data_IF_831378551118
#
_entry.id   IF_831378551118
#
_cell.length_a   1.000
_cell.length_b   1.000
_cell.length_c   1.000
_cell.angle_alpha   90.00
_cell.angle_beta   90.00
_cell.angle_gamma   90.00
#
_symmetry.space_group_name_H-M   'P 1'
#
loop_
_entity.id
_entity.type
_entity.pdbx_description
1 polymer ?
#
# COMPACT_ATOMS: atom_id res chain seq x y z
N UNK A 1 10.87 27.56 6.08
CA UNK A 1 9.62 27.45 6.25
C UNK A 1 9.20 27.99 6.86
N UNK A 2 9.98 28.47 8.23
CA UNK A 2 9.69 29.29 9.63
C UNK A 2 10.20 30.24 9.58
N UNK A 3 10.34 31.47 10.11
CA UNK A 3 11.31 32.80 10.71
C UNK A 3 11.72 32.50 11.71
N UNK A 4 12.86 32.66 11.71
CA UNK A 4 14.32 32.48 12.73
C UNK A 4 14.33 32.96 14.28
N UNK A 5 13.71 33.21 13.80
CA UNK A 5 13.43 34.06 15.07
C UNK A 5 12.33 33.61 15.94
N UNK A 6 11.07 33.20 15.23
CA UNK A 6 10.04 32.29 15.97
C UNK A 6 10.61 30.61 16.45
N UNK A 7 11.73 30.58 15.36
CA UNK A 7 11.58 29.31 16.12
C UNK A 7 12.99 29.39 17.31
N UNK A 8 13.86 30.07 17.21
CA UNK A 8 14.69 30.20 18.40
C UNK A 8 14.05 30.12 19.81
N UNK A 9 12.51 31.02 19.88
CA UNK A 9 11.71 31.54 20.89
C UNK A 9 11.29 30.00 20.99
N UNK A 10 10.86 29.82 20.05
CA UNK A 10 10.22 28.15 20.06
C UNK A 10 10.52 27.21 20.80
N UNK A 11 11.89 27.42 20.64
CA UNK A 11 13.35 26.32 20.94
C UNK A 11 13.30 26.90 22.84
N UNK A 12 13.19 28.05 23.28
CA UNK A 12 13.21 28.41 24.80
C UNK A 12 12.19 28.06 25.24
N UNK A 13 10.61 28.49 24.66
CA UNK A 13 9.72 27.93 25.29
C UNK A 13 9.51 26.23 25.63
N UNK A 14 10.48 25.50 24.57
CA UNK A 14 10.27 24.11 24.72
C UNK A 14 11.33 23.60 26.15
N UNK A 15 12.24 24.25 26.23
CA UNK A 15 12.88 24.06 27.05
C UNK A 15 12.39 24.58 28.61
N UNK A 16 11.58 25.33 28.51
CA UNK A 16 11.12 25.68 29.92
C UNK A 16 9.60 24.57 30.16
N UNK A 17 9.17 24.74 28.85
CA UNK A 17 8.11 23.60 29.11
C UNK A 17 8.51 22.37 29.64
N UNK A 18 9.56 21.73 29.01
CA UNK A 18 10.59 20.55 29.41
C UNK A 18 10.61 20.81 30.78
N UNK A 19 11.12 21.30 31.32
CA UNK A 19 11.96 21.62 32.44
C UNK A 19 10.92 22.09 33.52
N UNK A 20 9.51 22.42 33.42
CA UNK A 20 8.72 23.22 34.32
C UNK A 20 7.18 22.34 34.62
N UNK A 21 7.22 21.64 33.14
CA UNK A 21 6.14 20.58 33.43
C UNK A 21 6.34 18.87 32.84
N UNK A 22 7.34 19.14 31.85
CA UNK A 22 7.23 17.40 31.29
C UNK A 22 8.31 16.85 31.91
N UNK A 23 9.40 16.97 32.87
CA UNK A 23 10.50 16.56 33.39
C UNK A 23 9.84 15.89 35.15
N UNK A 24 8.73 17.23 35.64
CA UNK A 24 8.62 16.88 36.84
C UNK A 24 7.05 15.92 36.59
N UNK A 25 6.71 16.48 35.67
CA UNK A 25 5.30 15.20 36.00
C UNK A 25 5.78 13.67 35.65
N UNK A 26 6.98 13.39 34.73
CA UNK A 26 7.59 11.89 34.48
C UNK A 26 7.91 11.62 35.27
N UNK A 27 8.73 12.20 35.94
CA UNK A 27 9.37 12.10 37.87
C UNK A 27 8.29 11.43 38.70
N UNK A 28 7.23 12.40 38.59
CA UNK A 28 6.22 11.95 39.73
C UNK A 28 5.14 10.82 39.48
N UNK A 29 4.63 11.10 37.82
CA UNK A 29 4.05 9.71 37.29
C UNK A 29 5.20 8.93 36.13
N UNK A 30 5.70 8.13 36.25
CA UNK A 30 6.81 7.49 35.05
C UNK A 30 5.89 7.60 33.59
N UNK A 31 6.53 7.53 32.68
CA UNK A 31 5.49 6.83 31.44
C UNK A 31 5.75 5.38 31.75
N UNK A 32 4.89 4.79 30.87
CA UNK A 32 4.30 3.72 31.04
C UNK A 32 5.28 2.37 29.73
N UNK A 33 6.49 3.11 29.33
CA UNK A 33 7.78 2.33 28.59
C UNK A 33 9.02 3.87 29.05
N UNK A 34 10.12 3.35 28.67
CA UNK A 34 11.10 4.28 29.06
C UNK A 34 11.53 4.78 27.29
N UNK A 35 11.21 4.07 26.78
CA UNK A 35 11.44 4.86 25.18
C UNK A 35 9.84 4.17 23.92
N UNK A 36 9.41 5.07 23.46
CA UNK A 36 8.45 5.25 22.53
C UNK A 36 9.08 5.25 21.57
N UNK A 37 9.13 3.87 20.53
CA UNK A 37 8.92 3.31 18.63
C UNK A 37 7.92 3.03 18.38
N UNK A 38 8.23 3.27 16.88
CA UNK A 38 7.15 2.72 16.00
C UNK A 38 7.97 1.47 15.31
N UNK A 39 6.64 0.37 14.40
CA UNK A 39 7.31 -0.92 14.18
C UNK A 39 8.83 -0.88 13.42
N UNK A 40 9.49 0.15 13.06
CA UNK A 40 10.30 0.13 12.03
C UNK A 40 11.33 0.87 13.08
N UNK A 41 11.40 0.71 14.42
CA UNK A 41 12.73 1.29 15.48
C UNK A 41 12.76 2.44 15.73
N UNK A 42 12.15 3.63 15.17
CA UNK A 42 11.81 4.71 15.12
C UNK A 42 11.67 5.14 16.45
N UNK A 43 12.39 6.03 16.87
CA UNK A 43 12.19 6.79 18.66
C UNK A 43 11.32 7.87 18.14
N UNK A 44 10.09 7.79 18.49
CA UNK A 44 9.01 8.70 18.93
C UNK A 44 9.06 9.60 20.16
N UNK A 45 9.20 11.15 19.69
CA UNK A 45 9.92 12.07 20.31
C UNK A 45 8.43 12.07 21.50
N UNK A 46 8.18 12.89 22.83
CA UNK A 46 7.39 13.06 23.49
C UNK A 46 6.52 14.21 22.80
N UNK A 47 6.99 14.69 21.92
CA UNK A 47 6.61 16.21 21.20
C UNK A 47 7.16 16.84 20.26
N UNK A 48 6.30 16.69 18.79
CA UNK A 48 6.91 17.22 17.99
C UNK A 48 6.55 18.68 17.71
N UNK A 49 7.38 19.35 16.61
CA UNK A 49 6.73 21.15 16.44
C UNK A 49 7.83 21.65 15.39
N UNK A 50 7.19 23.01 14.97
CA UNK A 50 8.10 23.62 13.30
C UNK A 50 9.64 23.20 13.79
N UNK A 51 10.27 22.84 14.94
CA UNK A 51 11.57 22.78 15.20
C UNK A 51 11.89 21.59 14.59
N UNK A 52 11.61 20.50 14.62
CA UNK A 52 12.08 19.61 13.95
C UNK A 52 11.19 19.15 12.43
N UNK A 53 11.35 20.05 11.91
CA UNK A 53 11.26 20.31 10.50
C UNK A 53 12.05 21.55 9.81
N UNK A 54 12.44 22.29 10.96
CA UNK A 54 13.12 23.81 11.20
C UNK A 54 14.13 23.95 9.52
N UNK A 55 14.19 22.91 9.42
CA UNK A 55 16.08 23.05 7.95
C UNK A 55 14.96 22.35 6.87
N UNK A 56 13.77 22.44 6.79
CA UNK A 56 13.35 21.61 5.28
C UNK A 56 13.20 23.00 4.45
N UNK A 57 13.37 22.79 3.17
CA UNK A 57 12.75 23.96 2.27
C UNK A 57 11.22 23.13 1.65
N UNK A 58 10.10 24.00 1.68
CA UNK A 58 8.99 23.93 1.45
C UNK A 58 8.70 23.40 0.02
N UNK A 59 9.48 24.34 -0.85
CA UNK A 59 9.00 24.10 -2.21
C UNK A 59 10.37 22.79 -3.14
N UNK A 60 11.41 22.66 -2.41
CA UNK A 60 12.34 22.10 -2.58
C UNK A 60 11.89 20.19 -2.14
N UNK A 61 11.45 19.88 -0.27
CA UNK A 61 11.52 18.99 0.37
C UNK A 61 10.25 18.52 0.28
N UNK A 62 9.05 19.18 0.30
CA UNK A 62 7.62 18.95 0.45
C UNK A 62 6.81 19.47 -1.10
N UNK A 63 7.03 20.59 -1.72
CA UNK A 63 6.21 20.77 -3.38
C UNK A 63 5.01 20.68 -3.19
N UNK A 64 4.22 20.91 -4.61
CA UNK A 64 3.02 20.38 -4.53
C UNK A 64 2.62 19.42 -5.06
N UNK A 65 1.67 19.00 -5.27
CA UNK A 65 0.85 17.75 -5.67
C UNK A 65 1.31 17.61 -6.87
N UNK A 66 1.74 16.68 -7.38
CA UNK A 66 1.68 16.42 -9.12
C UNK A 66 3.28 17.14 -9.37
N UNK A 67 4.33 17.35 -8.30
CA UNK A 67 5.02 18.53 -8.62
C UNK A 67 6.66 17.36 -8.12
N UNK A 68 8.10 17.49 -8.82
CA UNK A 68 8.67 16.85 -7.87
C UNK A 68 8.96 17.91 -6.61
N UNK A 69 9.40 16.92 -5.17
CA UNK A 69 9.59 15.55 -5.49
C UNK A 69 8.31 14.44 -4.83
N UNK A 70 7.01 15.13 -5.33
CA UNK A 70 6.21 14.41 -5.54
C UNK A 70 5.46 13.97 -3.70
N UNK A 71 5.86 14.46 -2.82
CA UNK A 71 6.05 14.14 -1.17
C UNK A 71 4.55 14.19 -0.85
N UNK A 72 4.11 15.12 -1.89
CA UNK A 72 2.16 14.68 -1.40
C UNK A 72 1.53 14.74 -2.90
N UNK A 73 1.84 13.70 -3.28
CA UNK A 73 1.49 12.99 -4.52
C UNK A 73 1.80 13.11 -5.86
N UNK A 74 1.75 12.13 -6.65
CA UNK A 74 2.26 12.30 -7.95
C UNK A 74 1.40 13.25 -8.92
N UNK A 75 -0.37 12.98 -8.34
CA UNK A 75 -1.19 13.67 -9.49
C UNK A 75 -1.24 15.07 -8.38
N UNK A 76 -1.64 16.28 -9.53
CA UNK A 76 -2.26 17.56 -8.71
C UNK A 76 -3.69 17.41 -8.33
N UNK A 77 -4.04 16.71 -9.08
CA UNK A 77 -5.67 16.60 -7.61
C UNK A 77 -5.80 15.85 -7.17
N UNK A 78 -4.98 14.58 -7.38
CA UNK A 78 -5.33 13.32 -6.04
C UNK A 78 -6.41 12.52 -6.52
N UNK A 79 -7.42 12.29 -5.11
CA UNK A 79 -8.82 11.69 -5.46
C UNK A 79 -9.63 12.75 -5.12
N UNK A 80 -9.40 14.13 -5.65
CA UNK A 80 -10.62 14.71 -5.85
C UNK A 80 -10.81 14.72 -7.03
N UNK A 81 -9.75 14.46 -7.90
CA UNK A 81 -10.17 14.43 -9.89
C UNK A 81 -10.39 12.69 -9.76
N UNK A 82 -9.51 11.64 -9.34
CA UNK A 82 -10.40 10.27 -9.35
C UNK A 82 -10.04 9.62 -8.24
N UNK A 83 -10.72 8.93 -7.68
CA UNK A 83 -10.57 7.93 -6.65
C UNK A 83 -9.18 6.95 -6.82
N UNK A 84 -8.54 6.05 -5.65
CA UNK A 84 -7.78 5.46 -5.82
C UNK A 84 -8.82 3.92 -6.26
N UNK A 85 -7.83 2.95 -7.29
CA UNK A 85 -8.72 1.90 -8.08
C UNK A 85 -9.15 1.12 -6.72
N UNK A 86 -10.18 0.25 -6.44
CA UNK A 86 -10.64 -0.59 -5.61
C UNK A 86 -10.16 -1.64 -6.55
N UNK A 87 -9.30 -2.43 -5.75
CA UNK A 87 -8.91 -3.46 -6.28
C UNK A 87 -8.51 -4.97 -5.79
N UNK A 88 -9.48 -5.62 -5.24
CA UNK A 88 -8.82 -7.15 -4.62
C UNK A 88 -8.25 -7.92 -5.33
N UNK A 89 -7.62 -8.77 -4.50
CA UNK A 89 -6.71 -10.15 -4.82
C UNK A 89 -7.67 -10.93 -5.01
N UNK A 90 -7.47 -11.86 -6.00
CA UNK A 90 -9.08 -12.84 -5.75
C UNK A 90 -8.29 -14.06 -7.13
N UNK A 91 -8.41 -14.90 -6.75
CA UNK A 91 -8.20 -16.10 -7.74
C UNK A 91 -8.35 -17.41 -6.46
N UNK A 92 -9.09 -18.43 -7.34
CA UNK A 92 -9.24 -19.86 -6.53
C UNK A 92 -9.92 -20.65 -7.59
N UNK A 93 -9.88 -22.41 -7.36
CA UNK A 93 -10.41 -23.32 -8.17
C UNK A 93 -9.89 -22.64 -9.65
N UNK A 94 -11.14 -22.76 -10.65
CA UNK A 94 -11.09 -22.95 -11.93
C UNK A 94 -10.84 -21.76 -12.72
N UNK A 95 -10.88 -21.44 -14.14
CA UNK A 95 -11.23 -20.35 -14.21
C UNK A 95 -12.57 -20.06 -14.16
N UNK A 96 -13.30 -20.62 -14.37
CA UNK A 96 -14.69 -20.30 -14.21
C UNK A 96 -15.32 -19.70 -13.11
N UNK A 97 -14.69 -20.33 -11.80
CA UNK A 97 -15.32 -19.85 -10.19
C UNK A 97 -14.33 -18.47 -10.38
N UNK A 98 -13.50 -18.71 -10.73
CA UNK A 98 -12.67 -17.19 -10.64
C UNK A 98 -13.44 -16.35 -11.21
N UNK A 99 -13.78 -16.54 -12.50
CA UNK A 99 -14.85 -15.37 -13.19
C UNK A 99 -16.06 -15.13 -12.69
N UNK A 100 -16.72 -15.67 -12.14
CA UNK A 100 -17.77 -15.44 -11.20
C UNK A 100 -17.66 -14.89 -9.97
N UNK A 101 -16.67 -14.92 -9.59
CA UNK A 101 -15.90 -14.18 -8.53
C UNK A 101 -15.53 -12.77 -8.80
N UNK A 102 -14.91 -12.91 -10.03
CA UNK A 102 -15.07 -10.82 -10.45
C UNK A 102 -15.89 -10.70 -11.01
N UNK A 103 -16.77 -11.13 -11.51
CA UNK A 103 -18.33 -10.38 -12.21
C UNK A 103 -18.80 -10.21 -10.70
N UNK A 104 -19.09 -10.87 -9.65
CA UNK A 104 -19.55 -10.30 -8.71
C UNK A 104 -18.86 -9.40 -7.81
N UNK A 105 -17.66 -9.06 -7.44
CA UNK A 105 -17.02 -8.09 -7.23
C UNK A 105 -16.87 -6.86 -8.11
N UNK A 106 -17.29 -6.72 -9.33
CA UNK A 106 -17.27 -5.66 -10.32
C UNK A 106 -18.80 -5.27 -9.89
N UNK A 107 -19.73 -6.21 -9.75
CA UNK A 107 -21.26 -5.43 -9.50
C UNK A 107 -20.87 -5.12 -7.98
N UNK A 108 -20.13 -5.09 -7.53
CA UNK A 108 -19.93 -4.60 -5.46
C UNK A 108 -18.88 -3.58 -5.28
N UNK A 109 -18.38 -2.81 -7.10
CA UNK A 109 -18.31 -1.50 -7.12
C UNK A 109 -16.62 -1.67 -7.17
N UNK A 110 -15.79 -2.97 -7.30
CA UNK A 110 -14.36 -2.98 -7.43
C UNK A 110 -14.40 -2.61 -8.87
N UNK A 111 -12.99 -1.54 -9.12
CA UNK A 111 -12.96 -0.75 -10.53
C UNK A 111 -12.09 -1.33 -10.91
N UNK A 112 -11.02 -2.42 -11.00
CA UNK A 112 -9.73 -3.27 -11.27
C UNK A 112 -9.91 -4.50 -10.64
N UNK A 113 -9.28 -5.34 -11.55
CA UNK A 113 -9.55 -6.92 -10.94
C UNK A 113 -7.47 -7.28 -10.48
N UNK A 114 -7.01 -8.31 -10.00
CA UNK A 114 -5.85 -8.57 -9.65
C UNK A 114 -5.93 -9.79 -9.41
N UNK A 115 -5.74 -10.75 -10.12
CA UNK A 115 -5.27 -12.10 -10.52
C UNK A 115 -4.23 -13.27 -9.57
N UNK A 116 -5.17 -13.63 -8.51
CA UNK A 116 -4.36 -14.44 -7.80
C UNK A 116 -4.10 -16.11 -8.61
N UNK A 117 -2.57 -16.67 -8.72
CA UNK A 117 -2.37 -17.85 -9.65
C UNK A 117 -2.66 -18.77 -7.90
N UNK A 118 -2.75 -19.86 -8.49
CA UNK A 118 -2.58 -21.36 -7.74
C UNK A 118 -1.07 -21.41 -7.94
N UNK A 119 -0.56 -22.28 -7.17
CA UNK A 119 1.36 -22.61 -6.68
C UNK A 119 1.72 -23.28 -8.18
N UNK A 120 0.97 -24.05 -9.24
CA UNK A 120 1.25 -24.75 -10.37
C UNK A 120 1.71 -23.45 -10.98
N UNK A 121 0.68 -22.52 -11.46
CA UNK A 121 0.64 -21.45 -12.23
C UNK A 121 1.94 -20.66 -12.06
N UNK A 122 1.89 -20.35 -10.18
CA UNK A 122 3.30 -19.24 -10.17
C UNK A 122 4.64 -19.94 -10.67
N UNK A 123 4.86 -21.23 -10.44
CA UNK A 123 6.10 -21.93 -10.53
C UNK A 123 6.19 -22.49 -12.44
N UNK A 124 5.10 -22.43 -12.86
CA UNK A 124 5.20 -22.92 -14.99
C UNK A 124 5.05 -24.29 -14.79
N UNK A 125 4.19 -24.80 -14.44
CA UNK A 125 3.46 -26.36 -14.10
C UNK A 125 2.12 -26.18 -15.19
N UNK A 126 1.95 -27.14 -16.20
CA UNK A 126 0.86 -27.59 -15.65
C UNK A 126 -0.07 -28.64 -15.13
N UNK A 127 -1.47 -28.15 -15.13
CA UNK A 127 -2.21 -28.36 -14.00
C UNK A 127 -1.55 -30.53 -13.55
N UNK A 128 -1.52 -30.87 -14.57
CA UNK A 128 -1.66 -32.36 -14.52
C UNK A 128 0.16 -33.05 -13.99
N UNK A 129 0.76 -31.85 -14.30
CA UNK A 129 2.64 -32.12 -13.51
C UNK A 129 2.47 -32.57 -12.40
N UNK A 130 3.20 -33.59 -12.03
CA UNK A 130 3.04 -34.89 -10.83
C UNK A 130 3.43 -33.72 -9.87
N UNK A 131 4.21 -32.51 -10.17
CA UNK A 131 4.60 -31.36 -8.87
C UNK A 131 2.84 -30.40 -8.16
N UNK A 132 2.52 -30.51 -9.25
CA UNK A 132 1.33 -29.78 -9.15
C UNK A 132 0.43 -30.55 -8.36
N UNK A 133 0.02 -31.52 -8.01
CA UNK A 133 -0.80 -33.07 -7.57
C UNK A 133 -1.27 -32.10 -6.12
N UNK A 134 -2.43 -32.39 -5.91
CA UNK A 134 -2.80 -31.66 -4.83
C UNK A 134 -2.93 -30.06 -4.61
N UNK A 135 -2.03 -29.25 -5.30
CA UNK A 135 -2.29 -27.64 -5.08
C UNK A 135 -3.14 -26.88 -6.38
N UNK A 136 -3.73 -27.49 -7.32
CA UNK A 136 -4.59 -27.33 -8.20
C UNK A 136 -5.34 -26.34 -7.75
N UNK A 137 -5.55 -24.86 -8.05
CA UNK A 137 -7.11 -24.27 -7.52
C UNK A 137 -6.74 -23.85 -6.19
N UNK A 138 -5.71 -24.41 -5.20
CA UNK A 138 -5.91 -23.89 -3.89
C UNK A 138 -5.67 -22.73 -3.33
N UNK A 139 -4.54 -21.54 -3.90
CA UNK A 139 -4.58 -20.57 -3.19
C UNK A 139 -4.36 -19.32 -4.43
N UNK A 140 -5.47 -19.74 -5.20
CA UNK A 140 -5.31 -18.90 -6.77
C UNK A 140 -5.99 -19.86 -7.85
N UNK A 141 -6.62 -19.36 -8.89
CA UNK A 141 -6.83 -19.50 -9.78
C UNK A 141 -5.96 -20.40 -10.92
N UNK A 142 -6.48 -21.61 -11.05
CA UNK A 142 -5.82 -22.34 -12.15
C UNK A 142 -5.52 -22.02 -13.77
N UNK A 143 -4.23 -22.30 -14.19
CA UNK A 143 -4.00 -21.42 -15.51
C UNK A 143 -2.86 -22.18 -16.21
N UNK A 144 -3.23 -23.24 -17.12
CA UNK A 144 -2.46 -24.13 -17.65
C UNK A 144 -2.13 -24.07 -19.12
N UNK A 145 -3.21 -23.03 -19.80
CA UNK A 145 -3.53 -22.97 -21.25
C UNK A 145 -4.16 -21.31 -21.81
N UNK A 146 -3.92 -20.59 -22.79
CA UNK A 146 -4.49 -19.44 -23.23
C UNK A 146 -6.31 -19.61 -23.00
N UNK A 147 -6.67 -20.88 -23.05
CA UNK A 147 -7.98 -21.25 -22.69
C UNK A 147 -8.21 -21.26 -21.55
N UNK A 148 -7.62 -21.25 -20.25
CA UNK A 148 -8.14 -21.05 -19.16
C UNK A 148 -7.76 -19.50 -19.10
N UNK A 149 -7.49 -18.40 -19.49
CA UNK A 149 -7.28 -17.08 -20.01
C UNK A 149 -8.28 -16.60 -20.43
N UNK A 150 -8.89 -17.21 -21.35
CA UNK A 150 -9.94 -16.67 -21.96
C UNK A 150 -11.33 -16.77 -21.37
N UNK A 151 -11.53 -17.90 -20.67
CA UNK A 151 -12.92 -18.10 -19.54
C UNK A 151 -12.51 -17.54 -18.39
N UNK A 152 -11.58 -17.26 -17.88
CA UNK A 152 -10.87 -16.19 -16.61
C UNK A 152 -11.46 -14.95 -16.74
N UNK A 153 -11.60 -14.32 -18.07
CA UNK A 153 -12.15 -13.40 -18.64
C UNK A 153 -13.34 -12.93 -19.31
N UNK A 154 -13.67 -14.46 -19.32
CA UNK A 154 -14.61 -14.35 -20.21
C UNK A 154 -16.11 -13.32 -20.18
N UNK A 155 -16.80 -12.41 -20.83
CA UNK A 155 -17.60 -11.50 -20.65
C UNK A 155 -16.79 -10.37 -19.31
N UNK A 156 -16.07 -10.38 -19.73
CA UNK A 156 -15.61 -9.22 -18.40
C UNK A 156 -14.87 -7.71 -19.78
N UNK A 157 -15.01 -6.71 -19.49
CA UNK A 157 -14.47 -5.82 -20.58
C UNK A 157 -13.11 -4.79 -20.27
N UNK A 158 -12.22 -5.88 -20.31
CA UNK A 158 -11.39 -6.24 -20.38
C UNK A 158 -10.25 -5.30 -20.77
N UNK A 159 -10.58 -3.98 -21.72
CA UNK A 159 -10.97 -3.11 -22.52
C UNK A 159 -10.75 -2.11 -21.86
N UNK A 160 -12.28 -2.05 -21.01
CA UNK A 160 -12.35 -0.54 -20.23
C UNK A 160 -11.92 -0.42 -18.52
N UNK A 161 -11.10 -1.94 -17.99
CA UNK A 161 -10.93 -1.60 -16.67
C UNK A 161 -9.71 -2.17 -16.61
N UNK A 162 -9.06 -2.30 -15.59
CA UNK A 162 -7.43 -2.25 -15.77
C UNK A 162 -7.12 -3.60 -14.91
N UNK A 163 -6.35 -4.46 -15.46
CA UNK A 163 -6.11 -6.01 -14.86
C UNK A 163 -4.62 -5.85 -14.63
N UNK A 164 -4.21 -6.42 -13.27
CA UNK A 164 -3.26 -6.96 -12.39
C UNK A 164 -3.10 -8.07 -12.33
N UNK A 165 -1.70 -8.39 -12.68
CA UNK A 165 -1.58 -9.90 -12.22
C UNK A 165 -0.27 -10.50 -11.35
N UNK A 166 -0.64 -10.94 -10.60
CA UNK A 166 0.17 -10.96 -9.49
C UNK A 166 1.24 -12.82 -9.82
N UNK A 167 1.62 -12.51 -10.78
CA UNK A 167 2.76 -13.62 -11.64
C UNK A 167 4.39 -13.23 -11.34
N UNK A 168 5.22 -14.00 -11.01
CA UNK A 168 6.89 -13.98 -11.24
C UNK A 168 7.38 -14.72 -12.35
N UNK A 169 8.04 -16.09 -11.95
CA UNK A 169 8.88 -16.83 -12.69
C UNK A 169 8.17 -16.87 -14.15
N UNK A 170 7.29 -17.38 -14.92
CA UNK A 170 6.14 -17.69 -15.84
C UNK A 170 5.56 -16.53 -16.28
N UNK A 171 6.05 -15.40 -15.41
CA UNK A 171 5.18 -13.70 -16.11
C UNK A 171 4.94 -13.77 -17.99
N UNK A 172 6.53 -14.04 -18.39
CA UNK A 172 6.20 -13.79 -19.87
C UNK A 172 5.59 -14.94 -20.85
N UNK A 173 4.52 -16.14 -19.92
CA UNK A 173 4.16 -16.98 -20.70
C UNK A 173 3.14 -17.93 -20.02
N UNK A 174 2.34 -17.11 -18.94
CA UNK A 174 1.04 -16.99 -18.33
C UNK A 174 0.02 -17.03 -19.04
#
# INVERSE_FOLDING_TARGET
MFDRKALKELEKRRKEWENSNYIPLKERNPEIREEFENLSWTRIAPLYTPMDIGDKDYLKDISFPGEYPYLRGIHSTMYRGKIWTMRQFAGFGTAEETNERYKYLLAHGETGLSVAFDYPTLYGYDTDHPLARGEFGKCGVAISSLRDMEILFKDIPVDRITTSMTINGPAPVV
#
